data_IF_481670939765
#
_entry.id   IF_481670939765
#
_cell.length_a   1.000
_cell.length_b   1.000
_cell.length_c   1.000
_cell.angle_alpha   90.00
_cell.angle_beta   90.00
_cell.angle_gamma   90.00
#
_symmetry.space_group_name_H-M   'P 1'
#
loop_
_entity.id
_entity.type
_entity.pdbx_description
1 polymer ?
#
# COMPACT_ATOMS: atom_id res chain seq x y z
N UNK A 1 -17.69 -35.24 22.28
CA UNK A 1 -16.96 -34.47 20.52
C UNK A 1 -17.13 -33.29 20.80
N UNK A 2 -15.87 -32.74 21.06
CA UNK A 2 -15.84 -31.26 21.51
C UNK A 2 -16.26 -30.07 20.02
N UNK A 3 -16.94 -29.19 19.88
CA UNK A 3 -17.69 -28.73 18.71
C UNK A 3 -16.30 -27.81 18.70
N UNK A 4 -16.37 -27.81 17.51
CA UNK A 4 -14.77 -26.75 16.70
C UNK A 4 -15.58 -25.91 16.63
N UNK A 5 -15.41 -24.72 17.92
CA UNK A 5 -15.40 -23.61 17.74
C UNK A 5 -14.66 -22.68 16.30
N UNK A 6 -15.45 -21.62 15.89
CA UNK A 6 -15.26 -20.85 14.81
C UNK A 6 -13.76 -20.31 14.99
N UNK A 7 -12.66 -19.65 14.24
CA UNK A 7 -11.60 -19.02 15.03
C UNK A 7 -12.54 -17.98 15.48
N UNK A 8 -11.80 -16.86 16.17
CA UNK A 8 -12.27 -15.59 17.00
C UNK A 8 -11.69 -14.89 15.68
N UNK A 9 -12.83 -14.29 14.53
CA UNK A 9 -12.60 -13.38 13.71
C UNK A 9 -12.57 -11.92 14.53
N UNK A 10 -11.53 -11.59 15.11
CA UNK A 10 -11.82 -10.24 15.68
C UNK A 10 -10.78 -9.15 14.82
N UNK A 11 -10.44 -9.59 13.98
CA UNK A 11 -9.35 -8.88 12.96
C UNK A 11 -10.08 -8.09 11.75
N UNK A 12 -10.48 -7.06 11.22
CA UNK A 12 -10.71 -6.57 9.82
C UNK A 12 -10.37 -6.81 8.84
N UNK A 13 -9.28 -6.96 8.96
CA UNK A 13 -8.11 -7.34 7.66
C UNK A 13 -7.35 -8.92 7.94
N UNK A 14 -7.78 -9.31 6.85
CA UNK A 14 -6.73 -11.16 6.64
C UNK A 14 -5.93 -10.81 6.75
N UNK A 15 -4.18 -11.08 7.13
CA UNK A 15 -3.20 -11.14 6.44
C UNK A 15 -3.32 -12.52 5.03
N UNK A 16 -3.15 -12.47 4.25
CA UNK A 16 -2.82 -12.81 3.07
C UNK A 16 -1.59 -13.75 2.97
N UNK A 17 -1.70 -15.04 3.57
CA UNK A 17 -0.70 -15.69 3.77
C UNK A 17 -0.93 -16.78 2.49
N UNK A 18 0.57 -17.67 2.10
CA UNK A 18 0.47 -19.16 1.50
C UNK A 18 -0.55 -20.28 2.14
N UNK A 19 -0.79 -20.29 3.29
CA UNK A 19 -1.41 -20.86 4.27
C UNK A 19 -3.05 -20.83 3.77
N UNK A 20 -3.06 -18.81 4.09
CA UNK A 20 -4.54 -18.87 4.04
C UNK A 20 -5.42 -19.14 2.61
N UNK A 21 -4.31 -18.70 1.60
CA UNK A 21 -5.17 -18.61 -0.11
C UNK A 21 -5.94 -19.50 -0.24
N UNK A 22 -5.82 -20.93 0.25
CA UNK A 22 -6.83 -21.93 0.16
C UNK A 22 -8.23 -21.68 0.40
N UNK A 23 -8.21 -20.76 1.73
CA UNK A 23 -9.73 -20.08 2.11
C UNK A 23 -9.94 -19.30 1.82
N UNK A 24 -9.11 -18.09 1.12
CA UNK A 24 -9.65 -17.27 0.52
C UNK A 24 -10.55 -17.68 -0.91
N UNK A 25 -9.75 -18.73 -1.83
CA UNK A 25 -10.36 -18.73 -3.04
C UNK A 25 -11.44 -19.59 -3.08
N UNK A 26 -12.14 -20.76 -1.80
CA UNK A 26 -13.49 -21.10 -1.61
C UNK A 26 -14.20 -20.14 -0.75
N UNK A 27 -13.79 -19.36 -0.67
CA UNK A 27 -14.40 -17.95 0.08
C UNK A 27 -15.19 -16.78 -1.29
N UNK A 28 -14.39 -17.08 -2.31
CA UNK A 28 -14.14 -16.03 -3.06
C UNK A 28 -15.75 -16.93 -4.25
N UNK A 29 -15.46 -18.43 -4.00
CA UNK A 29 -16.35 -19.36 -4.77
C UNK A 29 -17.91 -19.00 -4.02
N UNK A 30 -17.95 -19.22 -2.77
CA UNK A 30 -18.93 -19.07 -2.04
C UNK A 30 -19.79 -18.25 -1.60
N UNK A 31 -18.85 -16.99 -2.07
CA UNK A 31 -19.60 -15.48 -2.23
C UNK A 31 -20.32 -15.38 -3.96
N UNK A 32 -19.70 -16.06 -4.76
CA UNK A 32 -20.17 -16.00 -6.40
C UNK A 32 -20.90 -17.02 -6.41
N UNK A 33 -20.97 -17.81 -5.47
CA UNK A 33 -22.11 -19.31 -6.14
C UNK A 33 -21.53 -20.01 -7.32
N UNK A 34 -19.71 -20.19 -7.07
CA UNK A 34 -19.16 -21.72 -8.31
C UNK A 34 -18.85 -22.61 -7.58
N UNK A 35 -18.35 -23.58 -8.89
CA UNK A 35 -17.87 -25.00 -8.42
C UNK A 35 -16.95 -24.31 -8.86
N UNK A 36 -15.55 -25.37 -8.81
CA UNK A 36 -14.37 -25.47 -9.31
C UNK A 36 -13.97 -25.23 -10.50
N UNK A 37 -14.82 -25.91 -11.00
CA UNK A 37 -14.70 -25.89 -13.22
C UNK A 37 -15.18 -24.43 -13.28
N UNK A 38 -16.32 -24.34 -13.00
CA UNK A 38 -17.06 -22.80 -13.38
C UNK A 38 -15.73 -21.37 -12.83
N UNK A 39 -15.23 -21.16 -11.81
CA UNK A 39 -14.20 -20.18 -11.26
C UNK A 39 -13.00 -20.80 -12.36
N UNK A 40 -12.80 -21.65 -12.30
CA UNK A 40 -11.55 -21.83 -13.52
C UNK A 40 -11.91 -21.26 -15.14
N UNK A 41 -13.19 -21.74 -15.46
CA UNK A 41 -13.30 -21.41 -16.74
C UNK A 41 -13.55 -20.14 -16.66
N UNK A 42 -14.04 -19.36 -15.81
CA UNK A 42 -14.22 -17.72 -15.90
C UNK A 42 -13.31 -16.64 -15.63
N UNK A 43 -11.94 -17.56 -15.01
CA UNK A 43 -10.28 -16.42 -14.86
C UNK A 43 -10.02 -16.92 -16.03
N UNK A 44 -10.12 -17.86 -17.03
CA UNK A 44 -9.39 -18.78 -17.60
C UNK A 44 -7.83 -19.68 -17.33
N UNK A 45 -8.05 -20.49 -16.70
CA UNK A 45 -7.40 -21.54 -15.99
C UNK A 45 -7.84 -22.56 -16.28
N UNK A 46 -6.99 -23.79 -16.04
CA UNK A 46 -7.13 -25.19 -16.13
C UNK A 46 -8.14 -25.12 -14.68
N UNK A 47 -8.92 -26.70 -14.47
CA UNK A 47 -9.77 -26.62 -13.42
C UNK A 47 -8.58 -27.79 -12.11
N UNK A 48 -7.45 -28.02 -13.06
CA UNK A 48 -6.81 -28.39 -12.23
C UNK A 48 -5.60 -27.69 -11.25
N UNK A 49 -5.78 -26.24 -12.21
CA UNK A 49 -5.03 -25.13 -11.50
C UNK A 49 -5.86 -24.84 -10.20
N UNK A 50 -7.47 -24.68 -10.00
CA UNK A 50 -8.06 -24.26 -9.26
C UNK A 50 -8.10 -24.97 -8.23
N UNK A 51 -7.93 -26.60 -8.46
CA UNK A 51 -7.69 -27.58 -7.26
C UNK A 51 -6.29 -27.83 -7.07
N UNK A 52 -5.48 -27.42 -7.47
CA UNK A 52 -3.75 -27.72 -6.69
C UNK A 52 -4.00 -26.68 -5.67
N UNK A 53 -4.18 -25.31 -6.11
CA UNK A 53 -4.79 -23.92 -5.42
C UNK A 53 -5.41 -24.21 -4.37
N UNK A 54 -6.57 -24.74 -4.40
CA UNK A 54 -7.66 -24.94 -3.06
C UNK A 54 -6.70 -26.15 -1.90
N UNK A 55 -5.80 -26.99 -2.91
CA UNK A 55 -5.33 -27.93 -1.85
C UNK A 55 -3.76 -27.48 -1.35
N UNK A 56 -3.60 -26.11 -1.44
CA UNK A 56 -2.27 -25.52 -1.02
C UNK A 56 -0.68 -26.14 -2.15
N UNK A 57 -1.67 -26.29 -2.80
CA UNK A 57 -0.17 -27.52 -3.56
C UNK A 57 0.63 -26.35 -4.51
N UNK A 58 0.01 -24.91 -4.77
CA UNK A 58 0.51 -23.61 -6.05
C UNK A 58 0.13 -22.98 -5.68
N UNK A 59 1.45 -21.96 -5.36
CA UNK A 59 0.92 -20.47 -5.28
C UNK A 59 0.39 -19.64 -6.62
N UNK A 60 -0.82 -18.95 -6.33
CA UNK A 60 -1.38 -18.22 -7.82
C UNK A 60 -0.05 -17.24 -7.98
N UNK A 61 -0.02 -16.64 -9.03
CA UNK A 61 0.58 -15.45 -9.85
C UNK A 61 -0.19 -14.39 -9.14
N UNK A 62 -0.22 -12.82 -8.85
CA UNK A 62 -0.80 -11.95 -8.49
C UNK A 62 -1.25 -11.69 -9.54
N UNK A 63 -1.47 -12.05 -10.67
CA UNK A 63 -2.34 -11.84 -11.89
C UNK A 63 -3.65 -12.91 -12.12
N UNK A 64 -3.60 -14.08 -11.38
CA UNK A 64 -4.22 -14.98 -10.99
C UNK A 64 -5.47 -14.80 -9.67
N UNK A 65 -4.21 -13.88 -8.95
CA UNK A 65 -5.04 -13.70 -7.27
C UNK A 65 -5.88 -12.87 -7.56
N UNK A 66 -5.60 -11.81 -8.36
CA UNK A 66 -6.61 -10.26 -8.64
C UNK A 66 -7.67 -10.79 -9.62
N UNK A 67 -7.12 -11.85 -10.32
CA UNK A 67 -8.71 -12.66 -10.94
C UNK A 67 -9.96 -13.26 -10.12
N UNK A 68 -8.93 -14.13 -9.49
CA UNK A 68 -9.84 -14.45 -8.53
C UNK A 68 -11.02 -13.75 -7.80
N UNK A 69 -10.24 -12.68 -6.88
CA UNK A 69 -10.88 -11.72 -5.92
C UNK A 69 -11.79 -10.93 -6.78
N UNK A 70 -11.30 -10.65 -7.87
CA UNK A 70 -12.67 -9.70 -8.90
C UNK A 70 -13.69 -10.49 -8.89
N UNK A 71 -14.08 -11.83 -9.70
CA UNK A 71 -15.27 -12.83 -9.46
C UNK A 71 -16.37 -12.72 -8.52
N UNK A 72 -15.87 -11.81 -7.05
CA UNK A 72 -16.75 -11.89 -6.14
C UNK A 72 -16.97 -10.37 -6.01
N UNK A 73 -16.23 -9.58 -6.51
CA UNK A 73 -16.23 -7.92 -6.16
C UNK A 73 -15.10 -7.41 -5.15
N UNK A 74 -14.44 -8.23 -4.80
CA UNK A 74 -13.20 -7.90 -3.55
C UNK A 74 -12.20 -7.47 -4.13
N UNK A 75 -11.80 -6.19 -3.11
CA UNK A 75 -10.94 -5.03 -3.76
C UNK A 75 -9.27 -5.58 -2.40
N UNK A 76 -8.28 -5.91 -3.60
CA UNK A 76 -6.84 -6.35 -2.45
C UNK A 76 -6.41 -5.01 -2.27
N UNK A 77 -6.18 -4.65 -0.71
CA UNK A 77 -5.55 -3.69 -0.68
C UNK A 77 -4.20 -4.00 -0.03
N UNK A 78 -3.24 -2.92 0.53
CA UNK A 78 -1.87 -3.24 0.67
C UNK A 78 -2.00 -1.94 2.13
N UNK A 79 -1.93 -2.52 3.05
CA UNK A 79 -1.85 -1.99 4.64
C UNK A 79 -0.32 -1.89 5.25
N UNK A 80 0.06 -0.55 6.15
CA UNK A 80 0.78 -0.93 7.19
C UNK A 80 0.59 -2.07 8.00
N UNK A 81 0.96 -1.83 8.87
CA UNK A 81 1.27 -2.72 10.58
C UNK A 81 -0.12 -2.43 11.17
N UNK A 82 -0.18 -1.21 11.35
CA UNK A 82 -1.68 -0.46 11.87
C UNK A 82 -2.91 -0.67 11.20
N UNK A 83 -2.78 -0.94 9.78
CA UNK A 83 -4.14 -1.68 8.90
C UNK A 83 -4.27 -0.08 8.23
N UNK A 84 -3.86 0.73 8.25
CA UNK A 84 -3.81 1.98 7.58
C UNK A 84 -3.40 1.36 5.67
N UNK A 85 -4.72 2.10 4.90
CA UNK A 85 -4.26 1.60 3.53
C UNK A 85 -2.98 2.43 3.02
N UNK A 86 -2.00 1.71 2.13
CA UNK A 86 -1.09 2.58 1.37
C UNK A 86 -1.58 2.46 0.16
N UNK A 87 -1.40 3.85 -0.46
CA UNK A 87 -1.83 4.33 -1.57
C UNK A 87 -0.50 3.66 -2.48
N UNK A 88 -0.52 3.53 -3.90
CA UNK A 88 0.14 3.57 -4.71
C UNK A 88 0.91 5.11 -4.66
N UNK A 89 2.13 5.13 -4.25
CA UNK A 89 3.15 6.45 -5.09
C UNK A 89 2.66 6.87 -6.39
N UNK A 90 2.39 7.93 -6.56
CA UNK A 90 1.83 8.70 -7.98
C UNK A 90 3.33 9.17 -8.04
N UNK A 91 3.55 9.15 -9.70
CA UNK A 91 4.74 10.04 -10.17
C UNK A 91 4.28 11.00 -10.68
N UNK A 92 4.51 12.39 -10.12
CA UNK A 92 4.07 13.44 -10.95
C UNK A 92 4.87 13.57 -12.37
N UNK A 93 3.90 13.56 -13.53
CA UNK A 93 4.67 12.98 -14.59
C UNK A 93 5.39 13.78 -15.50
N UNK A 94 5.98 14.89 -14.70
CA UNK A 94 6.88 16.33 -15.12
C UNK A 94 8.12 16.70 -14.63
N UNK A 95 8.11 16.24 -13.21
CA UNK A 95 9.07 16.70 -12.41
C UNK A 95 10.62 16.01 -12.57
N UNK A 96 11.56 16.91 -13.21
CA UNK A 96 12.81 16.25 -13.67
C UNK A 96 13.98 17.50 -13.44
N UNK A 97 15.15 17.03 -12.34
CA UNK A 97 16.38 17.74 -12.06
C UNK A 97 16.45 18.80 -12.97
N UNK A 98 17.38 19.66 -13.46
CA UNK A 98 18.08 20.76 -14.65
C UNK A 98 18.54 19.69 -15.68
N UNK A 99 18.67 18.80 -15.18
CA UNK A 99 19.66 17.44 -15.99
C UNK A 99 18.52 16.57 -16.69
N UNK A 100 17.45 16.79 -16.67
CA UNK A 100 16.35 15.66 -17.22
C UNK A 100 16.05 15.11 -16.58
N UNK A 101 16.69 14.55 -15.73
CA UNK A 101 16.18 13.14 -14.39
C UNK A 101 15.59 13.34 -13.78
N UNK A 102 14.68 12.14 -13.78
CA UNK A 102 13.34 12.01 -12.21
C UNK A 102 14.15 11.86 -11.15
N UNK A 103 13.64 12.40 -9.66
CA UNK A 103 14.41 12.46 -8.85
C UNK A 103 13.81 10.97 -8.12
N UNK A 104 14.87 10.50 -7.23
CA UNK A 104 14.64 9.09 -6.69
C UNK A 104 13.36 9.08 -5.91
N UNK A 105 12.53 8.30 -6.12
CA UNK A 105 11.38 7.66 -5.57
C UNK A 105 11.62 7.62 -3.79
N UNK A 106 12.72 7.17 -3.34
CA UNK A 106 12.46 6.87 -1.79
C UNK A 106 12.70 8.62 -1.22
N UNK A 107 12.77 9.23 -1.67
CA UNK A 107 13.04 10.80 -1.11
C UNK A 107 12.20 11.81 -1.51
N UNK A 108 12.10 12.94 -0.09
CA UNK A 108 10.75 13.77 -0.14
C UNK A 108 11.11 14.90 -0.66
N UNK A 109 10.41 14.91 -2.16
CA UNK A 109 10.73 15.83 -3.37
C UNK A 109 10.15 17.04 -2.57
N UNK A 110 11.10 18.25 -1.91
CA UNK A 110 10.41 19.58 -2.01
C UNK A 110 10.76 20.41 -3.28
N UNK A 111 8.94 20.73 -3.67
CA UNK A 111 8.64 21.58 -4.74
C UNK A 111 8.44 22.69 -4.16
N UNK A 112 8.57 23.49 -3.45
CA UNK A 112 8.34 25.02 -2.90
C UNK A 112 9.36 25.53 -1.53
N UNK A 113 11.12 25.49 -1.44
CA UNK A 113 11.50 25.96 -0.47
C UNK A 113 10.91 27.15 0.37
N UNK A 114 11.07 27.26 1.37
CA UNK A 114 11.34 28.24 1.98
C UNK A 114 12.69 29.42 2.68
N UNK A 115 12.46 30.41 2.10
CA UNK A 115 13.27 31.65 2.57
C UNK A 115 14.26 30.88 3.25
N UNK A 116 14.10 30.15 4.55
CA UNK A 116 15.14 29.84 5.05
C UNK A 116 15.72 28.39 5.15
N UNK A 117 15.97 27.53 3.82
CA UNK A 117 16.38 26.83 3.78
C UNK A 117 17.54 26.93 2.98
N UNK A 118 18.76 26.06 3.63
CA UNK A 118 20.21 26.62 3.74
C UNK A 118 21.24 26.91 2.50
N UNK A 119 20.11 26.64 1.25
CA UNK A 119 20.39 26.41 -0.02
C UNK A 119 19.92 27.20 -0.92
N UNK A 120 18.55 27.88 -0.14
CA UNK A 120 17.80 29.15 -0.58
C UNK A 120 18.36 30.70 -1.17
N UNK A 121 19.32 30.58 0.09
CA UNK A 121 20.35 31.28 0.17
C UNK A 121 21.53 31.77 -0.77
N UNK A 122 22.04 30.32 -1.03
CA UNK A 122 23.30 30.32 -1.96
C UNK A 122 23.03 30.31 -3.60
N UNK A 123 21.54 29.94 -4.04
CA UNK A 123 21.09 30.36 -5.67
C UNK A 123 20.05 31.49 -5.97
N UNK A 124 19.74 32.05 -5.00
CA UNK A 124 18.93 33.29 -5.22
C UNK A 124 17.81 33.29 -5.69
N UNK A 125 17.19 31.81 -5.42
CA UNK A 125 16.06 31.58 -5.91
C UNK A 125 15.25 31.33 -7.29
N UNK A 126 16.77 31.18 -7.98
CA UNK A 126 16.69 31.06 -9.33
C UNK A 126 17.41 29.41 -9.75
N UNK A 127 15.88 28.71 -9.83
CA UNK A 127 15.83 27.27 -9.47
C UNK A 127 16.59 26.53 -10.64
N UNK A 128 16.79 24.91 -10.02
CA UNK A 128 16.16 23.85 -10.63
C UNK A 128 15.08 23.56 -9.44
N UNK A 129 13.55 23.81 -9.80
CA UNK A 129 12.36 23.72 -8.77
C UNK A 129 12.69 22.86 -7.71
N UNK A 130 13.17 21.74 -7.67
CA UNK A 130 13.03 20.64 -6.83
C UNK A 130 14.16 20.29 -6.55
N UNK A 131 14.23 20.02 -5.25
CA UNK A 131 15.76 19.04 -4.57
C UNK A 131 14.69 17.89 -3.25
N UNK A 132 16.07 17.25 -2.52
CA UNK A 132 15.76 16.22 -1.25
C UNK A 132 16.50 16.31 -0.26
N UNK A 133 16.14 16.01 1.13
CA UNK A 133 16.82 16.12 1.63
C UNK A 133 17.60 14.99 2.34
N UNK A 134 18.63 14.13 2.33
CA UNK A 134 19.41 13.10 2.21
C UNK A 134 19.30 12.33 3.63
N UNK A 135 19.03 13.00 4.63
CA UNK A 135 18.87 12.78 6.15
C UNK A 135 17.57 12.30 6.64
N UNK A 136 17.06 10.43 6.54
CA UNK A 136 16.25 10.34 6.98
C UNK A 136 15.30 11.14 8.59
N UNK A 137 15.99 11.20 9.56
CA UNK A 137 15.91 11.56 10.55
C UNK A 137 15.24 12.84 10.75
N UNK A 138 15.85 13.71 10.01
CA UNK A 138 15.17 14.97 9.53
C UNK A 138 14.07 14.87 8.36
N UNK A 139 13.77 14.12 7.89
CA UNK A 139 12.62 13.70 6.83
C UNK A 139 11.70 13.64 7.43
N UNK A 140 11.59 12.17 9.00
CA UNK A 140 10.79 11.52 9.62
C UNK A 140 9.97 12.71 10.54
N UNK A 141 11.11 13.67 11.20
CA UNK A 141 10.81 14.82 12.14
C UNK A 141 9.76 15.73 11.48
N UNK A 142 10.07 16.21 9.97
CA UNK A 142 9.61 17.28 9.42
C UNK A 142 8.00 16.36 8.64
N UNK A 143 7.95 15.13 8.14
CA UNK A 143 6.57 14.23 7.66
C UNK A 143 5.50 14.44 9.30
N UNK A 144 6.43 13.99 10.33
CA UNK A 144 5.67 14.14 11.70
C UNK A 144 4.78 15.39 12.27
N UNK A 145 5.61 16.48 11.63
CA UNK A 145 5.05 17.73 11.87
C UNK A 145 4.43 18.21 10.91
N UNK A 146 4.65 17.75 9.82
CA UNK A 146 3.49 18.58 8.37
C UNK A 146 1.94 17.93 8.95
N UNK A 147 2.34 16.37 9.41
CA UNK A 147 0.87 15.53 9.87
C UNK A 147 0.37 16.39 10.97
N UNK A 148 1.25 16.51 12.55
CA UNK A 148 0.37 17.17 13.46
C UNK A 148 -0.17 18.28 12.98
N UNK A 149 0.46 19.15 11.74
CA UNK A 149 0.16 20.63 11.75
C UNK A 149 -1.32 20.75 10.37
N UNK A 150 -1.38 19.36 9.77
CA UNK A 150 -2.53 19.36 9.05
C UNK A 150 -3.92 19.11 9.85
N UNK A 151 -3.89 17.85 10.47
CA UNK A 151 -4.61 17.10 11.68
C UNK A 151 -4.89 17.98 12.99
N UNK A 152 -4.41 19.04 12.86
CA UNK A 152 -4.35 19.95 14.59
C UNK A 152 -5.46 19.50 15.09
N UNK A 153 -7.05 19.12 14.28
CA UNK A 153 -8.55 19.44 15.51
C UNK A 153 -8.06 17.69 15.95
N UNK A 154 -7.42 17.13 15.07
CA UNK A 154 -7.47 15.37 15.83
C UNK A 154 -6.34 15.43 16.91
N UNK A 155 -5.09 16.03 16.67
CA UNK A 155 -3.86 16.17 17.79
C UNK A 155 -4.33 17.29 18.77
N UNK A 156 -5.12 18.05 18.96
CA UNK A 156 -5.57 19.09 20.09
C UNK A 156 -4.62 18.67 21.44
N UNK A 157 -4.67 18.00 21.94
CA UNK A 157 -4.28 17.40 22.89
C UNK A 157 -2.92 16.79 23.19
N UNK A 158 -2.34 16.42 21.48
CA UNK A 158 -0.94 16.52 21.63
C UNK A 158 0.10 17.62 22.09
N UNK A 159 1.47 17.05 22.14
CA UNK A 159 2.36 18.35 22.29
C UNK A 159 2.78 18.55 20.86
N UNK A 160 3.46 19.99 20.16
CA UNK A 160 3.62 19.64 18.99
C UNK A 160 4.91 19.04 18.78
N UNK A 161 5.23 18.09 17.72
CA UNK A 161 6.81 17.46 17.54
C UNK A 161 7.51 18.80 17.29
N UNK A 162 8.80 18.71 18.30
CA UNK A 162 9.70 19.87 18.43
C UNK A 162 10.64 20.12 16.72
N UNK A 163 10.74 21.11 16.90
CA UNK A 163 11.14 22.03 14.93
C UNK A 163 12.83 21.32 15.24
N UNK A 164 12.87 20.85 14.07
CA UNK A 164 14.38 20.01 13.68
C UNK A 164 15.48 21.09 13.39
#
# INVERSE_FOLDING_TARGET
MTPVQPPEDDEPLVRIEQSTLPGLVRRVRRLADLSQRELAARICVSHSTISRLEAGRVVPSIATLLRIVDVAELLLVVTDADGNVIEPMRVWDETRDGGEKVFPAHLDLVLDPASDDWWASRYGLAKPPETYHRDRAWRDAKRRRSAWEVRVKQFRHDSPPPKV
#
